data_IF_873462082746
#
_entry.id   IF_873462082746
#
_cell.length_a   1.000
_cell.length_b   1.000
_cell.length_c   1.000
_cell.angle_alpha   90.00
_cell.angle_beta   90.00
_cell.angle_gamma   90.00
#
_symmetry.space_group_name_H-M   'P 1'
#
loop_
_entity.id
_entity.type
_entity.pdbx_description
1 polymer ?
#
# COMPACT_ATOMS: atom_id res chain seq x y z
N UNK A 1 60.81 36.33 -3.53
CA UNK A 1 59.91 37.43 -4.18
C UNK A 1 58.64 36.75 -5.32
N UNK A 2 59.60 35.64 -5.62
CA UNK A 2 58.80 35.08 -6.54
C UNK A 2 57.07 34.17 -5.81
N UNK A 3 57.48 34.10 -4.76
CA UNK A 3 55.86 33.60 -3.49
C UNK A 3 55.06 34.56 -3.40
N UNK A 4 55.69 36.22 -3.40
CA UNK A 4 54.61 36.95 -3.29
C UNK A 4 53.81 37.51 -4.78
N UNK A 5 54.59 37.24 -5.39
CA UNK A 5 53.86 37.32 -6.98
C UNK A 5 52.60 36.96 -7.21
N UNK A 6 52.61 35.72 -7.10
CA UNK A 6 51.48 34.91 -6.97
C UNK A 6 50.25 34.80 -5.98
N UNK A 7 51.00 35.21 -5.33
CA UNK A 7 49.43 35.48 -4.16
C UNK A 7 48.83 36.82 -4.23
N UNK A 8 49.51 38.00 -5.06
CA UNK A 8 48.88 39.01 -4.83
C UNK A 8 48.15 38.92 -6.32
N UNK A 9 48.58 38.27 -7.69
CA UNK A 9 47.61 38.08 -8.39
C UNK A 9 46.41 37.00 -8.29
N UNK A 10 46.89 36.07 -7.06
CA UNK A 10 45.31 35.50 -6.58
C UNK A 10 44.76 35.91 -5.54
N UNK A 11 45.12 37.31 -4.97
CA UNK A 11 44.29 38.05 -4.51
C UNK A 11 43.54 38.89 -5.43
N UNK A 12 44.08 39.38 -6.09
CA UNK A 12 43.29 40.08 -7.53
C UNK A 12 42.33 39.82 -8.10
N UNK A 13 42.81 38.47 -8.50
CA UNK A 13 41.80 37.26 -9.09
C UNK A 13 40.43 37.14 -8.08
N UNK A 14 41.04 37.10 -6.97
CA UNK A 14 39.35 36.72 -5.92
C UNK A 14 38.48 38.16 -5.73
N UNK A 15 39.37 39.08 -5.67
CA UNK A 15 38.26 40.24 -5.76
C UNK A 15 37.64 40.78 -6.76
N UNK A 16 38.47 40.22 -8.48
CA UNK A 16 37.65 40.31 -9.32
C UNK A 16 36.42 39.28 -9.73
N UNK A 17 36.62 38.19 -9.29
CA UNK A 17 35.55 37.25 -9.18
C UNK A 17 34.04 37.96 -8.29
N UNK A 18 34.78 38.50 -6.59
CA UNK A 18 33.39 38.97 -6.21
C UNK A 18 32.76 40.28 -6.56
N UNK A 19 33.57 40.92 -7.13
CA UNK A 19 33.35 42.18 -8.23
C UNK A 19 32.10 41.59 -9.35
N UNK A 20 32.45 40.73 -10.41
CA UNK A 20 31.92 39.59 -11.00
C UNK A 20 30.77 39.32 -10.22
N UNK A 21 30.41 38.86 -9.29
CA UNK A 21 29.45 37.86 -8.63
C UNK A 21 28.62 38.99 -8.18
N UNK A 22 29.29 40.14 -7.89
CA UNK A 22 28.36 41.63 -7.33
C UNK A 22 27.25 42.38 -8.23
N UNK A 23 28.21 42.38 -9.44
CA UNK A 23 27.66 43.16 -10.55
C UNK A 23 26.33 41.88 -11.68
N UNK A 24 26.70 40.60 -10.90
CA UNK A 24 25.44 39.41 -11.83
C UNK A 24 24.46 39.70 -10.62
N UNK A 25 24.51 39.68 -9.27
CA UNK A 25 23.53 39.56 -8.74
C UNK A 25 22.60 41.51 -8.87
N UNK A 26 23.32 42.12 -8.79
CA UNK A 26 22.87 43.66 -9.38
C UNK A 26 22.12 43.49 -11.02
N UNK A 27 22.85 42.55 -11.64
CA UNK A 27 21.82 42.35 -12.84
C UNK A 27 20.69 41.57 -13.01
N UNK A 28 20.75 40.57 -12.00
CA UNK A 28 19.38 39.76 -11.84
C UNK A 28 18.44 40.86 -11.30
N UNK A 29 18.95 41.60 -10.21
CA UNK A 29 17.52 42.37 -9.83
C UNK A 29 17.24 43.13 -10.83
N UNK A 30 18.41 43.83 -11.47
CA UNK A 30 17.59 44.85 -12.83
C UNK A 30 16.94 43.81 -13.78
N UNK A 31 16.82 42.92 -14.20
CA UNK A 31 16.12 41.92 -14.60
C UNK A 31 14.77 41.47 -14.16
N UNK A 32 14.78 41.31 -13.04
CA UNK A 32 14.08 41.10 -12.50
C UNK A 32 12.60 42.52 -12.01
N UNK A 33 13.13 43.46 -12.12
CA UNK A 33 12.67 45.35 -11.33
C UNK A 33 12.00 45.24 -13.33
N UNK A 34 12.57 45.23 -14.34
CA UNK A 34 12.23 45.25 -15.69
C UNK A 34 11.27 44.62 -15.82
N UNK A 35 11.35 43.04 -15.63
CA UNK A 35 10.28 42.22 -16.56
C UNK A 35 9.01 42.76 -15.20
N UNK A 36 8.90 42.75 -13.75
CA UNK A 36 8.03 43.60 -13.90
C UNK A 36 7.26 44.78 -13.75
N UNK A 37 8.22 45.88 -14.12
CA UNK A 37 8.08 47.17 -14.81
C UNK A 37 7.54 46.41 -16.25
N UNK A 38 7.56 45.61 -17.46
CA UNK A 38 6.88 45.43 -18.81
C UNK A 38 5.24 44.75 -18.05
N UNK A 39 5.46 44.00 -17.30
CA UNK A 39 4.49 43.39 -16.77
C UNK A 39 3.12 44.23 -16.29
N UNK A 40 3.35 45.33 -15.64
CA UNK A 40 2.89 46.40 -15.08
C UNK A 40 2.50 47.33 -16.29
N UNK A 41 3.42 47.70 -17.18
CA UNK A 41 3.04 48.49 -18.26
C UNK A 41 1.89 47.89 -19.21
N UNK A 42 2.30 46.56 -19.52
CA UNK A 42 1.11 45.58 -20.47
C UNK A 42 -0.29 45.20 -19.50
N UNK A 43 -0.42 45.11 -18.58
CA UNK A 43 -1.58 45.22 -17.42
C UNK A 43 -2.37 46.82 -17.68
N UNK A 44 -1.56 48.00 -17.70
CA UNK A 44 -1.93 49.46 -17.69
C UNK A 44 -3.11 49.36 -18.94
N UNK A 45 -1.79 49.27 -20.05
CA UNK A 45 -2.12 48.69 -21.72
C UNK A 45 -3.52 47.95 -21.60
N UNK A 46 -3.87 46.99 -21.03
CA UNK A 46 -4.72 45.94 -20.95
C UNK A 46 -5.68 46.84 -20.45
N UNK A 47 -5.37 47.29 -19.34
CA UNK A 47 -6.76 48.25 -18.10
C UNK A 47 -7.58 49.54 -19.13
N UNK A 48 -6.28 49.92 -19.81
CA UNK A 48 -6.80 51.15 -20.43
C UNK A 48 -7.72 50.61 -21.66
N UNK A 49 -7.14 50.14 -22.73
CA UNK A 49 -8.51 49.26 -23.94
C UNK A 49 -9.56 49.35 -23.34
N UNK A 50 -9.38 48.36 -21.98
CA UNK A 50 -10.83 47.68 -21.44
C UNK A 50 -11.77 48.59 -21.04
N UNK A 51 -10.94 49.89 -19.65
CA UNK A 51 -11.97 51.18 -19.96
C UNK A 51 -12.03 51.89 -20.71
N UNK A 52 -11.41 52.43 -21.63
CA UNK A 52 -11.73 52.85 -23.25
C UNK A 52 -13.19 52.08 -24.13
N UNK A 53 -13.51 50.97 -23.32
CA UNK A 53 -14.08 49.76 -24.46
C UNK A 53 -15.61 49.67 -23.49
N UNK A 54 -15.47 49.80 -22.25
CA UNK A 54 -16.33 50.15 -21.18
C UNK A 54 -17.36 51.61 -20.96
N UNK A 55 -16.33 52.30 -21.15
CA UNK A 55 -16.92 53.97 -20.85
C UNK A 55 -16.45 54.72 -22.19
N UNK A 56 -16.94 54.40 -23.35
CA UNK A 56 -16.73 55.40 -24.41
C UNK A 56 -17.46 57.07 -24.45
N UNK A 57 -16.80 57.61 -24.61
CA UNK A 57 -17.31 59.13 -24.42
C UNK A 57 -18.37 59.67 -24.91
N UNK A 58 -18.92 58.57 -25.75
CA UNK A 58 -20.72 59.56 -26.04
C UNK A 58 -21.56 57.93 -26.50
N UNK A 59 -21.70 57.05 -25.52
CA UNK A 59 -23.17 55.76 -25.43
C UNK A 59 -23.50 55.40 -24.29
N UNK A 60 -24.76 55.77 -24.15
CA UNK A 60 -25.12 55.34 -22.44
C UNK A 60 -25.66 53.89 -22.48
N UNK A 61 -25.87 53.60 -24.40
CA UNK A 61 -26.15 52.07 -24.07
C UNK A 61 -25.33 50.97 -24.57
N UNK A 62 -24.01 51.21 -24.62
CA UNK A 62 -22.98 50.38 -25.35
C UNK A 62 -22.95 50.16 -23.44
N UNK A 63 -22.69 50.87 -22.87
CA UNK A 63 -22.63 50.08 -21.00
C UNK A 63 -23.37 49.72 -20.71
N UNK A 64 -24.70 49.76 -20.61
CA UNK A 64 -25.55 48.75 -20.67
C UNK A 64 -25.63 47.64 -21.09
N UNK A 65 -25.20 47.08 -22.35
CA UNK A 65 -25.22 45.95 -23.01
C UNK A 65 -23.76 45.32 -22.38
N UNK A 66 -22.84 46.10 -22.09
CA UNK A 66 -21.39 45.70 -21.43
C UNK A 66 -21.91 44.90 -19.87
N UNK A 67 -22.23 46.24 -19.54
CA UNK A 67 -22.57 45.59 -17.91
C UNK A 67 -23.15 44.04 -18.01
N UNK A 68 -24.69 43.93 -18.73
CA UNK A 68 -24.76 42.70 -19.05
C UNK A 68 -24.27 41.30 -19.11
N UNK A 69 -23.27 41.43 -20.00
CA UNK A 69 -21.72 40.85 -20.30
C UNK A 69 -21.15 40.51 -19.42
N UNK A 70 -20.49 41.26 -18.48
CA UNK A 70 -19.76 41.29 -17.71
C UNK A 70 -20.40 40.95 -16.33
N UNK A 71 -21.55 41.28 -16.08
CA UNK A 71 -22.17 40.20 -14.72
C UNK A 71 -22.58 38.44 -15.31
N UNK A 72 -22.76 38.83 -16.77
CA UNK A 72 -22.74 36.72 -17.28
C UNK A 72 -21.72 35.98 -16.79
N UNK A 73 -20.29 36.74 -17.40
CA UNK A 73 -19.26 36.42 -17.33
C UNK A 73 -19.06 36.38 -15.27
N UNK A 74 -19.45 37.13 -14.78
CA UNK A 74 -18.82 36.97 -13.31
C UNK A 74 -19.98 35.87 -12.80
N UNK A 75 -21.19 35.31 -13.51
CA UNK A 75 -21.75 34.44 -12.66
C UNK A 75 -21.24 32.98 -13.51
N UNK A 76 -20.50 33.13 -14.75
CA UNK A 76 -20.26 31.69 -15.09
C UNK A 76 -18.88 31.70 -14.45
N UNK A 77 -18.18 32.50 -14.26
CA UNK A 77 -17.08 32.16 -13.23
C UNK A 77 -17.27 31.56 -12.18
N UNK A 78 -18.23 32.32 -11.60
CA UNK A 78 -18.78 31.68 -9.91
C UNK A 78 -18.95 30.18 -9.82
N UNK A 79 -20.22 30.05 -11.00
CA UNK A 79 -20.38 28.73 -11.34
C UNK A 79 -19.15 27.49 -11.62
N UNK A 80 -18.31 28.34 -12.58
CA UNK A 80 -16.86 27.20 -13.04
C UNK A 80 -16.00 26.88 -11.43
N UNK A 81 -15.95 27.96 -10.52
CA UNK A 81 -15.42 27.98 -9.23
C UNK A 81 -15.70 27.23 -8.57
N UNK A 82 -17.32 27.05 -8.27
CA UNK A 82 -18.15 26.05 -7.12
C UNK A 82 -17.79 24.74 -7.81
N UNK A 83 -17.70 24.44 -9.16
CA UNK A 83 -17.97 23.40 -9.62
C UNK A 83 -16.17 22.80 -9.38
N UNK A 84 -15.29 23.86 -9.76
CA UNK A 84 -13.93 23.31 -9.70
C UNK A 84 -13.83 23.25 -7.86
N UNK A 85 -14.59 23.82 -7.19
CA UNK A 85 -14.19 23.58 -5.77
C UNK A 85 -14.93 21.77 -5.19
N UNK A 86 -15.90 21.70 -5.94
CA UNK A 86 -16.30 20.30 -6.07
C UNK A 86 -15.30 19.52 -6.48
N UNK A 87 -14.93 19.53 -7.27
CA UNK A 87 -14.36 18.49 -8.24
C UNK A 87 -13.05 18.36 -7.31
N UNK A 88 -11.84 19.40 -6.99
CA UNK A 88 -11.45 18.82 -5.57
C UNK A 88 -11.66 18.19 -4.14
N UNK A 89 -12.98 18.65 -3.92
CA UNK A 89 -13.76 17.53 -2.93
C UNK A 89 -13.48 16.47 -3.34
N UNK A 90 -14.06 15.63 -4.06
CA UNK A 90 -14.19 14.85 -4.89
C UNK A 90 -12.60 13.83 -5.17
N UNK A 91 -11.87 15.00 -5.35
CA UNK A 91 -10.47 14.62 -6.05
C UNK A 91 -9.47 14.01 -4.14
N UNK A 92 -10.30 14.87 -3.08
CA UNK A 92 -9.47 14.18 -2.06
C UNK A 92 -10.27 13.26 -1.37
N UNK A 93 -11.58 12.82 -1.37
CA UNK A 93 -11.64 11.87 -1.02
C UNK A 93 -11.60 10.26 -1.58
N UNK A 94 -11.40 10.86 -2.91
CA UNK A 94 -10.84 9.72 -3.83
C UNK A 94 -9.35 9.41 -3.55
N UNK A 95 -8.80 10.49 -3.28
CA UNK A 95 -7.23 9.91 -2.62
C UNK A 95 -7.19 9.28 -1.11
N UNK A 96 -8.49 9.68 -0.25
CA UNK A 96 -8.52 9.18 1.15
C UNK A 96 -8.84 7.92 0.84
N UNK A 97 -10.02 7.67 -0.04
CA UNK A 97 -10.09 6.18 -0.24
C UNK A 97 -9.26 5.34 -0.93
N UNK A 98 -8.19 5.92 -1.81
CA UNK A 98 -6.95 5.05 -2.11
C UNK A 98 -6.34 4.70 -0.73
N UNK A 99 -6.26 5.65 -0.30
CA UNK A 99 -5.23 5.31 1.08
C UNK A 99 -5.89 4.28 1.74
N UNK A 100 -6.91 4.55 2.26
CA UNK A 100 -7.62 3.26 3.01
C UNK A 100 -7.61 1.78 2.50
N UNK A 101 -7.79 1.83 1.13
CA UNK A 101 -7.83 0.56 0.46
C UNK A 101 -6.57 -0.19 0.33
N UNK A 102 -5.09 0.94 0.22
CA UNK A 102 -4.05 0.58 0.73
C UNK A 102 -3.39 0.17 2.21
N UNK A 103 -4.18 0.52 2.80
CA UNK A 103 -4.24 0.06 4.05
C UNK A 103 -4.93 -1.39 4.21
N UNK A 104 -6.09 -1.44 4.11
CA UNK A 104 -7.02 -2.69 3.67
C UNK A 104 -6.43 -3.62 3.19
N UNK A 105 -5.71 -3.62 2.31
CA UNK A 105 -4.83 -4.60 1.63
C UNK A 105 -3.31 -5.15 2.21
N UNK A 106 -2.62 -4.30 2.52
CA UNK A 106 -1.35 -4.41 3.66
C UNK A 106 -2.09 -5.36 5.17
N UNK A 107 -2.97 -4.76 5.53
CA UNK A 107 -4.00 -5.86 6.40
C UNK A 107 -4.21 -7.03 6.47
N UNK A 108 -4.97 -7.22 5.16
CA UNK A 108 -5.10 -8.56 4.53
C UNK A 108 -3.90 -9.15 4.02
N UNK A 109 -2.81 -8.84 3.61
CA UNK A 109 -1.56 -9.30 3.43
C UNK A 109 -0.49 -9.68 4.76
N UNK A 110 -0.84 -9.50 5.98
CA UNK A 110 -0.63 -9.85 7.02
C UNK A 110 -1.65 -10.89 7.90
N UNK A 111 -2.74 -10.41 7.60
CA UNK A 111 -3.94 -11.29 8.14
C UNK A 111 -3.41 -12.91 7.31
N UNK A 112 -3.24 -12.58 6.09
CA UNK A 112 -3.01 -14.03 5.06
C UNK A 112 -2.42 -14.85 5.78
N UNK A 113 -0.74 -13.56 5.99
CA UNK A 113 0.64 -14.22 6.58
C UNK A 113 0.28 -15.53 7.48
N UNK A 114 -0.46 -14.75 8.61
CA UNK A 114 -0.87 -15.45 10.16
C UNK A 114 -1.99 -16.36 9.94
N UNK A 115 -2.77 -16.68 8.87
CA UNK A 115 -3.31 -17.96 8.39
C UNK A 115 -2.17 -18.71 7.93
N UNK A 116 -1.58 -18.54 6.99
CA UNK A 116 -0.30 -19.14 6.42
C UNK A 116 0.28 -19.61 7.36
N UNK A 117 0.75 -19.31 8.87
CA UNK A 117 1.97 -19.65 9.39
C UNK A 117 1.23 -20.42 10.51
N UNK A 118 -0.22 -20.08 11.16
CA UNK A 118 -1.26 -21.22 11.93
C UNK A 118 -1.53 -22.25 10.77
N UNK A 119 -1.79 -22.18 9.74
CA UNK A 119 -1.67 -23.71 9.21
C UNK A 119 -0.42 -24.84 8.83
N UNK A 120 0.53 -23.75 8.67
CA UNK A 120 1.97 -24.66 8.60
C UNK A 120 2.33 -25.17 10.23
N UNK A 121 1.98 -24.46 11.30
CA UNK A 121 2.06 -25.21 12.38
C UNK A 121 1.05 -26.52 12.54
N UNK A 122 -0.03 -26.02 12.28
CA UNK A 122 -1.01 -27.41 12.39
C UNK A 122 -1.10 -28.87 11.58
N UNK A 123 -0.21 -28.23 10.34
CA UNK A 123 0.16 -29.18 9.49
C UNK A 123 0.89 -30.35 9.96
N UNK A 124 2.06 -29.48 10.74
CA UNK A 124 3.08 -30.52 10.99
C UNK A 124 3.07 -31.20 12.00
N UNK A 125 2.49 -30.68 12.98
CA UNK A 125 2.11 -31.58 14.30
C UNK A 125 1.01 -32.20 14.38
N UNK A 126 -0.61 -32.46 13.36
CA UNK A 126 -1.36 -33.32 13.12
C UNK A 126 -0.86 -34.43 12.41
N UNK A 127 -0.30 -33.86 11.05
CA UNK A 127 0.63 -35.83 10.32
C UNK A 127 1.72 -36.46 11.60
N UNK A 128 2.87 -35.78 12.11
CA UNK A 128 3.49 -36.84 13.33
C UNK A 128 2.70 -37.58 14.00
N UNK A 129 1.42 -36.78 15.00
CA UNK A 129 1.11 -37.50 15.59
C UNK A 129 -0.13 -37.97 15.15
N UNK A 130 -0.57 -38.09 14.04
CA UNK A 130 -1.48 -39.73 13.68
C UNK A 130 -0.11 -40.53 12.78
N UNK A 131 0.67 -40.49 12.21
CA UNK A 131 1.32 -41.51 12.27
C UNK A 131 1.88 -42.44 13.77
N UNK A 132 2.24 -41.52 14.25
CA UNK A 132 2.70 -41.92 15.85
C UNK A 132 1.08 -43.53 16.31
N UNK A 133 0.10 -42.67 16.45
CA UNK A 133 -1.26 -42.88 16.25
C UNK A 133 -1.32 -44.41 15.58
N UNK A 134 -1.21 -44.66 14.60
CA UNK A 134 -1.35 -45.39 13.32
C UNK A 134 -0.13 -46.50 13.68
N UNK A 135 1.65 -46.16 13.91
CA UNK A 135 2.42 -47.33 14.52
C UNK A 135 1.83 -47.64 15.49
N UNK A 136 1.36 -47.10 16.66
CA UNK A 136 0.74 -47.58 18.08
C UNK A 136 -0.27 -48.56 18.37
N UNK A 137 -1.33 -48.08 17.11
CA UNK A 137 -2.54 -48.88 16.38
C UNK A 137 -2.33 -50.28 15.99
N UNK A 138 -0.76 -50.46 15.13
CA UNK A 138 -0.64 -50.90 14.76
C UNK A 138 0.63 -51.94 15.29
N UNK A 139 0.92 -51.55 16.63
CA UNK A 139 1.77 -52.56 17.02
C UNK A 139 0.72 -53.15 18.16
N UNK A 140 -0.10 -52.78 18.19
CA UNK A 140 -1.40 -53.12 19.71
C UNK A 140 -2.07 -54.33 18.80
N UNK A 141 -2.25 -54.09 17.34
CA UNK A 141 -2.94 -55.18 16.83
C UNK A 141 -1.53 -56.56 16.25
N UNK A 142 -1.06 -55.91 16.49
CA UNK A 142 0.02 -57.21 15.77
C UNK A 142 0.87 -57.88 17.35
N UNK A 143 0.62 -57.10 18.50
CA UNK A 143 0.53 -57.70 19.96
C UNK A 143 -0.72 -58.39 20.69
N UNK A 144 -1.76 -58.36 20.00
CA UNK A 144 -3.33 -58.89 20.10
C UNK A 144 -2.89 -59.92 19.19
N UNK A 145 -2.63 -59.84 18.09
CA UNK A 145 -2.39 -61.33 17.14
C UNK A 145 -1.34 -62.45 17.62
N UNK A 146 -0.42 -62.01 17.87
CA UNK A 146 0.30 -62.75 18.69
C UNK A 146 -0.26 -63.27 20.22
N UNK A 147 -0.59 -62.63 21.12
CA UNK A 147 -1.55 -62.78 22.36
C UNK A 147 -2.52 -64.02 21.64
N UNK A 148 -3.20 -64.21 20.96
CA UNK A 148 -4.53 -64.75 20.21
C UNK A 148 -4.09 -66.20 19.71
N UNK A 149 -2.70 -66.05 19.30
CA UNK A 149 -2.10 -66.99 18.44
C UNK A 149 -1.00 -68.34 19.84
N UNK A 150 -1.05 -67.63 20.65
CA UNK A 150 0.11 -67.94 21.74
C UNK A 150 -1.38 -68.65 23.04
N UNK A 151 -2.40 -67.95 23.04
CA UNK A 151 -3.18 -68.61 23.67
C UNK A 151 -4.01 -69.99 23.02
N UNK A 152 -4.27 -69.92 21.68
CA UNK A 152 -4.51 -70.78 20.57
C UNK A 152 -3.86 -71.94 20.91
N UNK A 153 -2.29 -71.87 21.16
CA UNK A 153 -1.38 -73.15 21.11
C UNK A 153 -1.81 -73.49 21.95
N UNK A 154 -0.97 -72.85 23.58
CA UNK A 154 -1.78 -73.22 25.03
C UNK A 154 -2.57 -74.23 25.16
N UNK A 155 -3.95 -73.67 24.44
CA UNK A 155 -5.80 -74.40 24.89
C UNK A 155 -5.35 -76.09 23.84
N UNK A 156 -4.63 -75.65 22.60
CA UNK A 156 -4.39 -77.03 21.49
C UNK A 156 -3.53 -78.04 22.31
N UNK A 157 -2.47 -77.68 22.60
CA UNK A 157 -1.59 -78.23 23.37
C UNK A 157 -1.72 -78.75 25.06
N UNK A 158 -2.49 -78.50 25.86
CA UNK A 158 -2.92 -78.33 27.21
C UNK A 158 -3.84 -79.88 27.24
N UNK A 159 -4.01 -80.40 26.29
CA UNK A 159 -5.14 -82.05 26.28
C UNK A 159 -6.66 -81.43 26.91
N UNK A 160 -6.68 -80.04 27.48
CA UNK A 160 -8.20 -80.09 27.75
C UNK A 160 -9.29 -80.03 26.66
N UNK A 161 -10.02 -80.80 26.84
CA UNK A 161 -11.33 -80.70 26.04
C UNK A 161 -12.33 -79.46 26.01
N UNK A 162 -11.40 -78.75 25.26
CA UNK A 162 -12.26 -77.54 24.78
C UNK A 162 -13.25 -77.45 24.49
N UNK A 163 -14.13 -78.46 23.58
CA UNK A 163 -14.84 -78.60 22.69
C UNK A 163 -16.37 -78.78 23.51
N UNK A 164 -16.10 -79.37 24.84
CA UNK A 164 -17.19 -79.96 25.94
C UNK A 164 -17.39 -78.90 27.07
N UNK A 165 -16.28 -77.53 26.88
CA UNK A 165 -16.36 -76.37 27.76
C UNK A 165 -17.03 -75.20 26.91
N UNK A 166 -18.27 -74.71 27.17
CA UNK A 166 -18.74 -74.00 26.77
C UNK A 166 -17.88 -72.35 27.10
N UNK A 167 -17.17 -72.13 28.00
CA UNK A 167 -16.19 -71.10 27.94
C UNK A 167 -15.20 -71.20 26.96
N UNK A 168 -14.35 -72.18 26.84
CA UNK A 168 -13.63 -71.95 26.32
C UNK A 168 -13.27 -71.95 24.37
N UNK A 169 -15.00 -72.98 24.37
CA UNK A 169 -14.92 -72.75 23.34
C UNK A 169 -15.55 -71.47 22.35
N UNK A 170 -16.41 -70.68 23.27
CA UNK A 170 -16.73 -69.27 23.10
C UNK A 170 -15.51 -68.59 22.92
N UNK A 171 -14.47 -68.68 23.62
CA UNK A 171 -12.98 -68.31 23.93
C UNK A 171 -12.47 -68.59 22.36
N UNK A 172 -12.17 -69.90 22.18
CA UNK A 172 -11.44 -70.13 20.78
C UNK A 172 -12.29 -69.73 19.47
N UNK A 173 -13.76 -69.73 19.46
CA UNK A 173 -14.50 -68.62 18.41
C UNK A 173 -14.17 -67.10 18.68
N UNK A 174 -14.10 -66.75 19.61
CA UNK A 174 -13.41 -65.35 19.42
C UNK A 174 -12.10 -64.90 18.80
N UNK A 175 -10.90 -65.29 19.39
CA UNK A 175 -9.71 -66.31 18.91
C UNK A 175 -9.70 -66.15 17.11
N UNK A 176 -10.68 -67.16 16.98
CA UNK A 176 -10.34 -67.81 15.59
C UNK A 176 -10.99 -66.41 14.55
N UNK A 177 -11.63 -65.38 15.00
CA UNK A 177 -12.23 -63.93 14.05
C UNK A 177 -11.12 -62.90 14.07
N UNK A 178 -10.93 -62.96 12.57
CA UNK A 178 -9.99 -61.76 12.02
C UNK A 178 -11.03 -60.68 12.11
N UNK A 179 -10.20 -59.60 11.84
CA UNK A 179 -10.02 -58.16 12.89
C UNK A 179 -10.78 -57.54 11.02
#
# INVERSE_FOLDING_TARGET
>A
HMSTFNLVETENEFRLKEEIKKKEKELALLRTKNMLKDKAIGSVEIGRAILSSLYPPNSGSHISCLTKLVNERDSLVSEFLTSHQELLKARTELAKLQQSVIMCHNDNRELMRRIKNVRSQSSVSTSADLNRLQRDLSEAEAKLEVTKNVLQGLILESGVNWVADEHLLKLMLNIGKEI
#
